data_IF_091754698822
#
_entry.id   IF_091754698822
#
_cell.length_a   1.000
_cell.length_b   1.000
_cell.length_c   1.000
_cell.angle_alpha   90.00
_cell.angle_beta   90.00
_cell.angle_gamma   90.00
#
_symmetry.space_group_name_H-M   'P 1'
#
loop_
_entity.id
_entity.type
_entity.pdbx_description
1 polymer ?
#
# COMPACT_ATOMS: atom_id res chain seq x y z
N UNK A 1 16.69 10.26 -12.50
CA UNK A 1 15.62 10.29 -12.32
C UNK A 1 14.75 10.54 -11.05
N UNK A 2 14.12 11.73 -11.11
CA UNK A 2 12.92 11.92 -9.50
C UNK A 2 12.23 10.92 -9.85
N UNK A 3 12.21 9.92 -8.89
CA UNK A 3 11.51 9.07 -8.64
C UNK A 3 9.97 9.29 -7.98
N UNK A 4 9.33 10.14 -8.88
CA UNK A 4 8.03 11.14 -8.77
C UNK A 4 7.56 11.22 -10.25
N UNK A 5 7.55 10.68 -11.41
CA UNK A 5 6.47 10.43 -11.93
C UNK A 5 5.02 10.57 -11.80
N UNK A 6 3.85 11.64 -12.30
CA UNK A 6 2.64 11.96 -12.19
C UNK A 6 2.23 9.94 -11.83
N UNK A 7 1.28 10.20 -10.90
CA UNK A 7 0.94 9.04 -10.29
C UNK A 7 0.09 9.24 -8.42
N UNK A 8 -0.51 8.62 -8.08
CA UNK A 8 -1.00 8.82 -6.76
C UNK A 8 -0.87 7.70 -6.21
N UNK A 9 -1.18 7.97 -4.53
CA UNK A 9 -1.07 6.55 -3.39
C UNK A 9 -2.48 6.85 -2.82
N UNK A 10 -2.99 5.90 -1.71
CA UNK A 10 -3.20 5.83 -0.80
C UNK A 10 -2.20 5.35 0.37
N UNK A 11 -2.38 6.17 1.31
CA UNK A 11 -1.58 5.88 2.21
C UNK A 11 -2.63 6.03 3.66
N UNK A 12 -2.37 5.03 4.09
CA UNK A 12 -3.49 4.75 5.57
C UNK A 12 -2.49 4.51 6.87
N UNK A 13 -2.47 5.42 8.03
CA UNK A 13 -2.07 4.75 9.11
C UNK A 13 -2.48 3.96 9.67
N UNK A 14 -1.55 2.74 9.66
CA UNK A 14 -2.13 1.19 10.65
C UNK A 14 -1.74 1.25 12.32
N UNK A 15 -1.59 2.31 12.95
CA UNK A 15 -0.81 2.26 14.06
C UNK A 15 0.79 2.34 13.58
N UNK A 16 1.36 1.12 14.34
CA UNK A 16 2.65 1.27 14.63
C UNK A 16 3.18 1.54 12.64
N UNK A 17 2.49 1.58 11.91
CA UNK A 17 3.22 1.63 10.34
C UNK A 17 2.16 2.30 9.56
N UNK A 18 2.71 3.08 8.75
CA UNK A 18 2.34 3.75 7.21
C UNK A 18 2.50 2.58 6.37
N UNK A 19 1.37 2.45 5.55
CA UNK A 19 0.82 1.46 4.33
C UNK A 19 0.36 2.46 3.35
N UNK A 20 0.90 2.32 2.15
CA UNK A 20 0.65 2.81 0.55
C UNK A 20 0.53 2.11 0.03
N UNK A 21 -0.95 2.06 -1.11
CA UNK A 21 -0.80 1.45 -1.95
C UNK A 21 -0.65 2.45 -3.18
N UNK A 22 -0.44 1.70 -4.13
CA UNK A 22 -0.15 2.69 -5.87
C UNK A 22 -1.04 1.98 -6.92
N UNK A 23 -1.65 2.37 -7.68
CA UNK A 23 -2.36 1.95 -8.61
C UNK A 23 -1.90 0.98 -9.45
N UNK A 24 0.30 0.61 -9.32
CA UNK A 24 0.39 -0.25 -10.05
C UNK A 24 0.96 -1.49 -9.35
N UNK A 25 -0.31 -1.95 -8.25
CA UNK A 25 -0.43 -2.93 -7.36
C UNK A 25 0.81 -2.86 -6.05
N UNK A 26 1.27 -1.95 -5.81
CA UNK A 26 2.42 -1.67 -4.96
C UNK A 26 1.86 -1.73 -3.67
N UNK A 27 2.10 -2.14 -2.62
CA UNK A 27 1.65 -2.15 -1.39
C UNK A 27 3.07 -2.02 -0.90
N UNK A 28 3.35 -1.12 -0.05
CA UNK A 28 4.81 -0.47 0.58
C UNK A 28 4.09 -0.23 1.83
N UNK A 29 5.10 -0.35 3.12
CA UNK A 29 4.95 -0.59 4.45
C UNK A 29 6.14 0.60 4.80
N UNK A 30 5.65 1.61 5.86
CA UNK A 30 6.94 2.44 6.28
C UNK A 30 6.60 1.98 7.77
N UNK A 31 8.24 2.59 8.33
CA UNK A 31 8.14 3.28 9.70
C UNK A 31 7.67 4.33 9.66
N UNK A 32 6.70 5.05 10.81
CA UNK A 32 6.27 6.46 10.51
C UNK A 32 7.66 6.84 11.42
N UNK A 33 7.99 8.25 11.13
CA UNK A 33 9.01 8.79 11.27
C UNK A 33 8.93 10.12 11.02
N UNK A 34 9.20 11.31 11.76
CA UNK A 34 9.32 12.58 11.85
C UNK A 34 10.66 13.52 11.02
N UNK A 35 11.33 12.32 10.84
CA UNK A 35 12.77 12.98 10.62
C UNK A 35 13.20 12.02 9.31
N UNK A 36 12.83 10.78 8.57
CA UNK A 36 13.30 9.88 7.86
C UNK A 36 12.27 8.90 7.10
N UNK A 37 12.45 8.82 6.13
CA UNK A 37 11.52 8.17 5.30
C UNK A 37 12.33 6.56 5.65
N UNK A 38 11.42 5.91 5.72
CA UNK A 38 11.93 4.48 6.07
C UNK A 38 10.88 3.10 5.84
N UNK A 39 11.19 2.66 4.55
CA UNK A 39 10.79 1.48 3.94
C UNK A 39 11.21 0.17 4.70
N UNK A 40 9.88 -0.60 5.32
CA UNK A 40 9.74 -1.72 5.92
C UNK A 40 10.22 -2.77 5.13
N UNK A 41 8.77 -2.59 3.97
CA UNK A 41 8.71 -3.97 3.28
C UNK A 41 8.13 -3.40 1.88
N UNK A 42 8.07 -3.52 1.00
CA UNK A 42 7.37 -3.96 -0.30
C UNK A 42 6.75 -5.04 -1.07
N UNK A 43 5.85 -5.23 -1.54
CA UNK A 43 4.74 -6.38 -1.85
C UNK A 43 4.18 -6.02 -2.95
N UNK A 44 3.81 -6.69 -4.44
CA UNK A 44 2.99 -6.07 -5.36
C UNK A 44 1.68 -7.57 -4.83
N UNK A 45 0.45 -6.72 -5.09
CA UNK A 45 -0.49 -7.60 -4.19
C UNK A 45 -1.53 -7.73 -5.04
N UNK A 46 -1.76 -7.33 -6.52
CA UNK A 46 -1.95 -7.96 -7.75
C UNK A 46 -1.29 -7.50 -9.22
N UNK A 47 -1.83 -8.93 -10.09
CA UNK A 47 -1.33 -8.49 -11.41
C UNK A 47 -1.85 -7.24 -12.53
N UNK A 48 -3.37 -6.91 -11.59
CA UNK A 48 -4.45 -5.80 -12.12
C UNK A 48 -3.58 -4.78 -11.80
N UNK A 49 -4.24 -3.44 -11.89
CA UNK A 49 -4.57 -2.09 -11.55
C UNK A 49 -5.41 -1.65 -10.09
N UNK A 50 -4.44 -1.51 -8.75
CA UNK A 50 -5.37 -1.23 -7.38
C UNK A 50 -5.80 0.09 -7.58
N UNK A 51 -7.04 0.49 -7.76
CA UNK A 51 -7.65 2.19 -7.71
C UNK A 51 -8.08 2.09 -6.84
N UNK A 52 -8.63 1.26 -5.96
CA UNK A 52 -9.10 1.68 -4.40
C UNK A 52 -8.23 1.80 -3.68
N UNK A 53 -8.65 2.19 -1.78
CA UNK A 53 -8.05 2.62 -1.09
C UNK A 53 -8.25 1.25 -0.40
N UNK A 54 -6.65 0.71 0.14
CA UNK A 54 -7.13 -0.64 0.79
C UNK A 54 -7.77 -0.48 2.06
N UNK A 55 -8.35 -1.55 2.58
CA UNK A 55 -8.79 -1.85 4.02
C UNK A 55 -8.28 -2.42 4.92
N UNK A 56 -7.46 -1.83 6.31
CA UNK A 56 -7.06 -2.36 7.09
C UNK A 56 -7.79 -2.83 8.20
N UNK A 57 -7.81 -4.69 8.41
CA UNK A 57 -8.35 -5.14 9.83
C UNK A 57 -7.91 -5.45 10.59
N UNK A 58 -7.17 -5.07 11.61
CA UNK A 58 -6.18 -5.68 12.64
C UNK A 58 -4.70 -6.40 11.56
N UNK A 59 -4.44 -7.83 11.41
CA UNK A 59 -3.39 -8.35 10.74
C UNK A 59 -4.14 -8.59 9.10
N UNK A 60 -4.72 -8.00 8.68
CA UNK A 60 -5.29 -8.46 6.89
C UNK A 60 -5.54 -6.94 6.55
N UNK A 61 -5.11 -7.53 5.49
CA UNK A 61 -5.51 -5.69 4.64
C UNK A 61 -6.49 -6.48 3.40
N UNK A 62 -7.50 -5.64 2.92
CA UNK A 62 -8.26 -6.17 1.53
C UNK A 62 -7.63 -5.35 0.81
N UNK A 63 -7.67 -5.99 -0.37
CA UNK A 63 -7.08 -4.54 -1.65
C UNK A 63 -8.38 -5.28 -2.84
N UNK A 64 -9.08 -3.99 -3.54
CA UNK A 64 -9.64 -4.43 -4.36
C UNK A 64 -8.88 -4.26 -5.88
N UNK A 65 -8.93 -4.61 -7.05
CA UNK A 65 -8.00 -4.53 -7.58
C UNK A 65 -9.12 -4.36 -9.34
N UNK A 66 -9.18 -4.61 -10.19
CA UNK A 66 -9.81 -4.92 -11.35
C UNK A 66 -10.98 -5.69 -11.40
N UNK A 67 -11.07 -6.75 -10.77
CA UNK A 67 -11.89 -7.58 -11.20
C UNK A 67 -12.44 -8.52 -10.05
N UNK A 68 -11.50 -7.73 -8.89
CA UNK A 68 -11.84 -8.80 -7.26
C UNK A 68 -11.26 -8.41 -5.98
N UNK A 69 -12.08 -8.80 -5.17
CA UNK A 69 -11.04 -8.05 -3.95
C UNK A 69 -10.40 -9.35 -3.05
N UNK A 70 -9.26 -8.72 -3.15
CA UNK A 70 -7.82 -9.86 -2.38
C UNK A 70 -7.86 -9.95 -1.22
N UNK A 71 -8.15 -10.92 -0.33
CA UNK A 71 -7.72 -10.94 1.31
C UNK A 71 -6.09 -11.41 0.95
N UNK A 72 -5.50 -10.30 1.88
CA UNK A 72 -3.99 -11.15 2.38
C UNK A 72 -4.02 -10.98 4.01
N UNK A 73 -3.29 -11.86 4.01
CA UNK A 73 -3.04 -12.37 5.78
C UNK A 73 -1.26 -12.88 5.39
N UNK A 74 -0.96 -12.67 7.02
CA UNK A 74 0.67 -13.58 7.05
C UNK A 74 0.21 -14.62 7.93
#
# INVERSE_FOLDING_TARGET
PVEGSRGYASIIDAGPVLIALTPKSKLTVFEPSATAFKQLASYTVSDSPTHACPVISGNRIFVKDADSVILWTF
#
